data_IF_965977780233
#
_entry.id   IF_965977780233
#
_cell.length_a   1.000
_cell.length_b   1.000
_cell.length_c   1.000
_cell.angle_alpha   90.00
_cell.angle_beta   90.00
_cell.angle_gamma   90.00
#
_symmetry.space_group_name_H-M   'P 1'
#
loop_
_entity.id
_entity.type
_entity.pdbx_description
1 polymer ?
#
# COMPACT_ATOMS: atom_id res chain seq x y z
N UNK A 1 1.39 -7.35 -4.30
CA UNK A 1 0.13 -6.99 -3.44
C UNK A 1 -0.26 -5.94 -3.31
N UNK A 2 -1.31 -5.64 -2.88
CA UNK A 2 -2.09 -4.63 -2.33
C UNK A 2 -2.17 -4.48 -0.87
N UNK A 3 -1.89 -3.58 0.08
CA UNK A 3 -2.36 -3.14 1.24
C UNK A 3 -3.17 -1.94 1.23
N UNK A 4 -4.33 -2.41 2.21
CA UNK A 4 -5.49 -1.52 2.52
C UNK A 4 -5.13 -1.03 3.81
N UNK A 5 -4.90 0.21 4.12
CA UNK A 5 -4.22 1.31 4.79
C UNK A 5 -5.85 2.05 5.65
N UNK A 6 -6.08 1.71 6.95
CA UNK A 6 -6.60 2.60 7.63
C UNK A 6 -7.01 3.45 8.05
N UNK A 7 -7.88 4.00 8.35
CA UNK A 7 -8.39 5.77 8.94
C UNK A 7 -6.98 6.11 9.84
N UNK A 8 -6.87 7.36 10.05
CA UNK A 8 -5.43 8.12 10.47
C UNK A 8 -5.34 7.89 11.72
N UNK A 9 -4.59 7.22 12.46
CA UNK A 9 -4.23 6.72 14.05
C UNK A 9 -2.76 7.46 14.33
N UNK A 10 -2.96 8.06 15.54
CA UNK A 10 -1.37 8.18 16.03
C UNK A 10 -1.36 7.57 16.71
N UNK A 11 0.55 6.79 17.14
CA UNK A 11 0.84 5.98 17.82
C UNK A 11 1.20 6.04 19.09
N UNK A 12 1.43 5.90 19.93
CA UNK A 12 1.46 5.79 21.20
C UNK A 12 2.60 5.03 21.62
N UNK A 13 3.22 4.83 20.92
CA UNK A 13 4.27 4.59 21.10
C UNK A 13 5.69 4.53 20.10
N UNK A 14 7.07 4.77 20.62
CA UNK A 14 7.71 5.30 19.87
C UNK A 14 8.09 4.26 18.37
N UNK A 15 8.06 4.53 17.37
CA UNK A 15 8.47 3.65 15.88
C UNK A 15 9.36 4.37 15.06
N UNK A 16 10.04 3.70 14.53
CA UNK A 16 11.27 4.30 13.67
C UNK A 16 10.63 3.30 12.54
N UNK A 17 10.57 4.17 11.04
CA UNK A 17 10.89 3.62 9.99
C UNK A 17 11.97 3.37 9.43
N UNK A 18 12.54 1.62 9.07
CA UNK A 18 13.50 1.13 9.01
C UNK A 18 13.72 1.96 7.21
N UNK A 19 12.85 2.47 6.48
CA UNK A 19 13.55 2.79 5.63
C UNK A 19 13.67 3.95 5.02
N UNK A 20 13.39 4.83 6.20
CA UNK A 20 14.19 6.50 6.36
C UNK A 20 14.58 6.64 7.23
N UNK A 21 14.96 5.69 8.07
CA UNK A 21 15.29 5.94 9.46
C UNK A 21 14.87 7.24 10.52
N UNK A 22 13.63 7.20 9.99
CA UNK A 22 12.78 8.29 10.57
C UNK A 22 12.14 8.07 11.53
N UNK A 23 11.36 8.78 13.21
CA UNK A 23 10.52 8.73 13.63
C UNK A 23 9.04 8.84 12.93
N UNK A 24 8.43 7.54 13.24
CA UNK A 24 6.52 7.17 12.63
C UNK A 24 5.56 7.68 13.92
N UNK A 25 5.05 8.75 13.34
CA UNK A 25 4.12 9.45 15.02
C UNK A 25 2.70 8.33 14.80
N UNK A 26 2.50 8.31 13.27
CA UNK A 26 1.36 8.13 12.56
C UNK A 26 1.15 7.16 11.90
N UNK A 27 0.10 6.36 11.57
CA UNK A 27 -0.20 5.61 10.55
C UNK A 27 -1.62 5.88 9.74
N UNK A 28 -1.65 5.73 8.34
CA UNK A 28 -3.27 5.36 8.06
C UNK A 28 -3.20 6.59 7.10
N UNK A 29 -4.38 6.88 6.73
CA UNK A 29 -5.17 7.55 5.83
C UNK A 29 -5.97 8.91 6.60
N UNK A 30 -5.29 10.25 6.16
CA UNK A 30 -6.64 11.20 6.77
C UNK A 30 -6.11 12.12 5.47
N UNK A 31 -7.02 13.49 6.44
CA UNK A 31 -7.23 14.57 5.50
C UNK A 31 -5.53 15.74 5.49
N UNK A 32 -5.01 15.06 6.40
CA UNK A 32 -3.69 15.84 6.18
C UNK A 32 -2.96 15.21 5.05
N UNK A 33 -2.65 14.12 4.77
CA UNK A 33 -2.63 13.00 3.57
C UNK A 33 -3.39 13.72 2.20
N UNK A 34 -4.29 14.26 2.28
CA UNK A 34 -4.97 14.78 1.36
C UNK A 34 -4.67 15.75 0.74
N UNK A 35 -4.59 16.46 1.84
CA UNK A 35 -4.33 18.17 1.69
C UNK A 35 -2.91 18.47 1.10
N UNK A 36 -2.11 17.40 1.44
CA UNK A 36 -0.75 17.15 0.81
C UNK A 36 -0.49 16.40 -0.62
N UNK A 37 -1.40 16.13 -0.58
CA UNK A 37 -1.52 15.39 -2.23
C UNK A 37 -2.03 15.96 -3.25
N UNK A 38 -2.62 17.24 -3.06
CA UNK A 38 -3.21 18.58 -3.70
C UNK A 38 -2.06 19.65 -3.93
N UNK A 39 -1.28 19.31 -2.90
CA UNK A 39 0.05 20.13 -3.00
C UNK A 39 1.11 19.85 -3.73
N UNK A 40 1.69 18.54 -2.91
CA UNK A 40 2.83 18.05 -3.43
C UNK A 40 2.26 16.15 -3.58
N UNK A 41 2.06 15.95 -4.45
CA UNK A 41 1.28 14.42 -4.85
C UNK A 41 2.77 13.60 -4.26
N UNK A 42 4.31 13.98 -4.78
CA UNK A 42 5.44 12.96 -4.88
C UNK A 42 5.79 12.67 -2.76
N UNK A 43 5.73 13.74 -2.37
CA UNK A 43 5.60 13.79 -0.55
C UNK A 43 4.78 13.35 0.06
N UNK A 44 3.52 13.35 -0.49
CA UNK A 44 2.17 12.29 -0.28
C UNK A 44 2.58 10.97 0.03
N UNK A 45 2.65 10.79 -1.41
CA UNK A 45 2.94 9.16 -1.91
C UNK A 45 4.07 8.80 -0.97
N UNK A 46 5.43 9.40 -0.94
CA UNK A 46 6.43 9.18 0.18
C UNK A 46 6.18 8.98 1.82
N UNK A 47 5.30 9.76 2.18
CA UNK A 47 4.73 9.75 3.29
C UNK A 47 3.57 8.80 3.58
N UNK A 48 3.03 8.58 2.20
CA UNK A 48 1.49 7.24 2.41
C UNK A 48 2.47 5.81 2.32
N UNK A 49 3.70 5.58 1.84
CA UNK A 49 4.80 4.79 2.10
C UNK A 49 4.90 4.87 3.27
N UNK A 50 5.91 5.53 3.78
CA UNK A 50 6.28 5.55 5.82
C UNK A 50 5.12 5.18 6.41
N UNK A 51 3.94 5.37 6.38
CA UNK A 51 2.85 5.37 7.12
C UNK A 51 2.77 3.48 6.84
N UNK A 52 2.83 3.23 5.40
CA UNK A 52 1.85 2.10 5.30
C UNK A 52 3.15 0.80 5.35
N UNK A 53 4.10 1.23 5.61
CA UNK A 53 5.41 0.13 4.94
C UNK A 53 5.59 -0.84 6.24
N UNK A 54 4.67 -0.13 7.21
CA UNK A 54 4.97 -1.39 8.72
C UNK A 54 3.50 -2.08 9.46
N UNK A 55 4.21 -3.44 10.24
CA UNK A 55 3.44 -3.96 11.07
C UNK A 55 2.02 -4.60 10.44
N UNK A 56 2.60 -5.42 9.36
CA UNK A 56 1.59 -6.39 8.67
C UNK A 56 1.70 -7.98 8.90
N UNK A 57 0.89 -8.46 9.82
CA UNK A 57 0.90 -9.64 10.15
C UNK A 57 0.24 -10.50 8.14
N UNK A 58 1.71 -10.80 7.49
CA UNK A 58 1.68 -11.57 6.38
C UNK A 58 2.98 -12.88 6.31
N UNK A 59 2.78 -13.87 5.79
CA UNK A 59 3.72 -14.55 5.19
C UNK A 59 5.23 -14.13 4.62
N UNK A 60 6.21 -13.80 4.78
CA UNK A 60 7.14 -13.49 4.62
C UNK A 60 7.63 -13.52 3.32
N UNK A 61 7.82 -14.88 3.10
CA UNK A 61 8.29 -15.72 1.48
C UNK A 61 7.09 -15.11 0.52
N UNK A 62 5.81 -14.88 0.44
CA UNK A 62 4.54 -14.25 -0.20
C UNK A 62 5.21 -13.00 -0.41
N UNK A 63 5.17 -12.13 0.54
CA UNK A 63 5.52 -10.23 0.19
C UNK A 63 6.76 -10.50 -0.45
N UNK A 64 7.63 -11.02 -0.19
CA UNK A 64 9.50 -10.98 -0.99
C UNK A 64 9.04 -11.53 -2.70
N UNK A 65 8.36 -12.41 -3.09
CA UNK A 65 7.85 -12.61 -4.39
C UNK A 65 7.01 -11.56 -5.27
N UNK A 66 6.54 -10.43 -4.39
CA UNK A 66 5.56 -9.23 -5.06
C UNK A 66 7.34 -8.54 -5.66
N UNK A 67 6.80 -8.04 -6.57
CA UNK A 67 7.38 -6.83 -6.74
C UNK A 67 7.47 -5.16 -6.45
N UNK A 68 6.09 -4.89 -6.28
CA UNK A 68 4.98 -4.19 -6.27
C UNK A 68 4.06 -4.11 -4.51
N UNK A 69 4.10 -3.23 -3.79
CA UNK A 69 3.63 -2.28 -3.05
C UNK A 69 2.18 -1.89 -3.53
N UNK A 70 1.08 -2.31 -3.96
CA UNK A 70 -0.15 -0.61 -4.35
C UNK A 70 -0.67 -0.83 -2.92
N UNK A 71 -0.60 0.34 -2.29
CA UNK A 71 -1.10 0.98 -1.61
C UNK A 71 -2.57 1.66 -1.78
N UNK A 72 -3.89 1.36 -0.69
CA UNK A 72 -4.77 2.03 -1.19
C UNK A 72 -5.54 2.11 -0.09
N UNK A 73 -6.45 3.59 0.32
CA UNK A 73 -6.96 3.67 1.40
C UNK A 73 -8.13 3.64 1.53
N UNK A 74 -8.92 3.37 2.43
CA UNK A 74 -10.29 2.91 3.00
C UNK A 74 -11.15 2.99 1.91
N UNK A 75 -11.64 3.74 0.92
CA UNK A 75 -11.85 3.62 -0.40
C UNK A 75 -11.65 2.79 -1.41
N UNK A 76 -10.54 2.34 -1.16
CA UNK A 76 -9.86 1.65 -2.41
C UNK A 76 -9.13 2.12 -3.39
N UNK A 77 -8.85 3.35 -3.38
CA UNK A 77 -8.31 4.37 -3.95
C UNK A 77 -6.58 4.19 -4.05
N UNK A 78 -6.06 4.23 -4.84
CA UNK A 78 -4.49 4.01 -5.08
C UNK A 78 -3.74 5.39 -4.41
N UNK A 79 -2.83 5.23 -3.58
CA UNK A 79 -2.68 6.11 -3.07
C UNK A 79 -0.57 5.93 -2.82
N UNK A 80 0.00 4.99 -3.27
CA UNK A 80 1.60 4.97 -2.91
C UNK A 80 1.30 3.26 -3.82
N UNK A 81 2.48 3.52 -4.98
CA UNK A 81 3.22 2.37 -5.06
C UNK A 81 4.42 2.56 -4.75
N UNK A 82 4.47 1.24 -4.60
CA UNK A 82 6.10 1.10 -4.03
C UNK A 82 6.88 0.15 -4.56
N UNK A 83 8.28 -0.52 -4.55
CA UNK A 83 8.99 -1.35 -4.92
C UNK A 83 9.03 -2.48 -3.56
N UNK A 84 9.30 -3.46 -3.60
CA UNK A 84 9.47 -4.21 -2.38
C UNK A 84 10.87 -4.96 -2.71
N UNK A 85 11.61 -4.32 -1.67
CA UNK A 85 13.19 -4.67 -1.73
C UNK A 85 13.72 -5.95 -0.71
N UNK A 86 12.79 -5.67 0.28
CA UNK A 86 12.95 -6.73 1.50
C UNK A 86 11.40 -7.19 2.59
N UNK A 87 12.27 -7.61 3.90
CA UNK A 87 11.53 -7.34 4.44
C UNK A 87 12.06 -7.79 6.21
N UNK A 88 11.62 -7.19 7.19
CA UNK A 88 12.46 -7.03 8.50
C UNK A 88 11.46 -7.56 9.56
N UNK A 89 11.65 -8.94 9.91
CA UNK A 89 10.27 -9.28 11.04
C UNK A 89 10.78 -8.42 12.63
N UNK A 90 9.40 -7.96 12.59
CA UNK A 90 9.64 -7.32 14.16
C UNK A 90 9.90 -7.87 15.11
N UNK A 91 11.08 -7.23 16.28
CA UNK A 91 11.08 -7.19 17.42
C UNK A 91 10.24 -6.76 18.15
N UNK A 92 10.48 -7.36 19.74
CA UNK A 92 9.34 -6.68 20.90
C UNK A 92 7.92 -6.74 20.96
N UNK A 93 7.58 -5.51 20.94
CA UNK A 93 6.31 -5.55 21.24
C UNK A 93 5.38 -5.75 19.38
N UNK A 94 6.19 -6.14 18.18
CA UNK A 94 5.50 -6.35 16.96
C UNK A 94 6.17 -7.85 16.73
N UNK A 95 6.51 -8.97 17.57
CA UNK A 95 6.25 -10.33 16.86
C UNK A 95 5.53 -10.77 16.42
N UNK A 96 5.92 -11.72 15.48
CA UNK A 96 5.37 -12.11 14.01
C UNK A 96 4.46 -10.72 13.22
N UNK A 97 4.64 -10.11 13.24
CA UNK A 97 4.85 -8.81 12.61
C UNK A 97 6.31 -8.55 11.60
N UNK A 98 6.02 -7.74 10.05
CA UNK A 98 6.92 -7.77 9.28
C UNK A 98 6.70 -6.49 9.08
N UNK A 99 7.84 -5.97 8.91
CA UNK A 99 8.05 -4.78 8.07
C UNK A 99 8.58 -4.53 6.60
N UNK A 100 8.27 -3.94 5.40
CA UNK A 100 8.39 -4.25 4.29
C UNK A 100 9.40 -2.93 4.24
N UNK A 101 10.22 -3.41 3.53
CA UNK A 101 11.76 -2.68 2.82
C UNK A 101 11.14 -2.30 1.51
N UNK A 102 11.61 -0.86 1.21
CA UNK A 102 11.52 -0.32 -0.32
C UNK A 102 11.16 0.89 -0.48
N UNK A 103 10.87 1.23 -1.51
CA UNK A 103 10.63 2.41 -2.07
C UNK A 103 9.51 2.96 -3.09
N UNK A 104 8.86 4.18 -2.85
CA UNK A 104 8.02 4.77 -3.58
C UNK A 104 8.73 4.80 -5.20
N UNK A 105 8.03 3.89 -6.68
CA UNK A 105 7.90 3.87 -7.70
C UNK A 105 8.00 5.08 -8.38
N UNK A 106 8.79 4.46 -9.53
CA UNK A 106 9.30 5.80 -10.26
C UNK A 106 7.45 6.38 -10.78
N UNK A 107 7.67 7.41 -11.94
CA UNK A 107 6.66 8.32 -12.74
C UNK A 107 5.65 7.38 -13.72
N UNK A 108 6.69 6.16 -14.11
CA UNK A 108 6.22 5.27 -14.50
C UNK A 108 4.44 4.86 -14.42
N UNK A 109 4.45 4.55 -13.05
CA UNK A 109 3.12 4.30 -12.20
C UNK A 109 2.46 5.29 -11.87
N UNK A 110 2.47 6.91 -12.52
CA UNK A 110 2.00 8.03 -12.21
C UNK A 110 0.23 7.23 -12.19
N UNK A 111 0.32 7.18 -13.71
CA UNK A 111 -1.43 6.79 -14.35
C UNK A 111 -2.41 5.91 -13.64
N UNK A 112 -1.86 4.92 -12.33
CA UNK A 112 -2.11 4.30 -11.06
C UNK A 112 -2.72 5.08 -9.80
N UNK A 113 -2.34 6.33 -9.47
CA UNK A 113 -2.85 7.00 -8.78
C UNK A 113 -4.22 7.68 -8.88
N UNK A 114 -5.03 7.62 -8.26
CA UNK A 114 -6.68 7.98 -8.38
C UNK A 114 -7.32 7.06 -8.56
N UNK A 115 -6.99 5.91 -8.84
CA UNK A 115 -7.68 5.13 -9.32
C UNK A 115 -8.06 3.89 -8.26
N UNK A 116 -9.25 3.19 -8.72
CA UNK A 116 -10.01 2.18 -8.13
C UNK A 116 -9.11 0.81 -8.10
N UNK A 117 -8.86 0.07 -6.79
CA UNK A 117 -8.61 -1.42 -6.59
C UNK A 117 -9.60 -2.31 -6.31
N UNK A 118 -10.70 -2.51 -7.05
CA UNK A 118 -11.87 -3.31 -6.77
C UNK A 118 -11.27 -4.95 -6.21
N UNK A 119 -11.15 -4.82 -4.69
CA UNK A 119 -10.59 -6.54 -4.04
C UNK A 119 -11.95 -6.35 -3.45
N UNK A 120 -11.85 -8.15 -3.41
CA UNK A 120 -13.20 -9.22 -2.26
C UNK A 120 -12.90 -8.15 -0.80
N UNK A 121 -14.22 -8.50 -0.31
CA UNK A 121 -14.93 -7.81 0.87
C UNK A 121 -14.05 -8.44 2.39
N UNK A 122 -12.44 -9.30 1.89
CA UNK A 122 -11.55 -9.67 2.78
C UNK A 122 -11.42 -8.74 3.97
N UNK A 123 -11.41 -8.58 4.79
CA UNK A 123 -11.00 -8.08 6.18
C UNK A 123 -9.64 -7.46 6.27
N UNK A 124 -8.59 -8.60 5.39
CA UNK A 124 -7.41 -8.34 6.20
C UNK A 124 -6.74 -7.54 5.10
N UNK A 125 -6.09 -6.82 5.61
CA UNK A 125 -5.62 -5.22 4.57
C UNK A 125 -4.28 -5.92 3.89
N UNK A 126 -3.99 -6.91 3.84
CA UNK A 126 -2.80 -7.26 2.74
C UNK A 126 -3.56 -8.26 1.89
N UNK A 127 -3.60 -7.83 0.50
CA UNK A 127 -4.24 -9.12 0.02
C UNK A 127 -3.22 -9.30 -1.50
N UNK A 128 -3.24 -10.34 -1.91
CA UNK A 128 -2.04 -10.84 -2.70
C UNK A 128 -2.53 -10.73 -3.61
N UNK A 129 -2.40 -9.90 -5.27
CA UNK A 129 -3.03 -10.23 -6.24
C UNK A 129 -2.14 -10.91 -7.46
N UNK A 130 -2.62 -11.00 -8.27
CA UNK A 130 -1.99 -11.31 -9.55
C UNK A 130 -1.49 -10.48 -10.38
N UNK A 131 -0.51 -9.73 -10.14
CA UNK A 131 0.36 -8.38 -11.08
C UNK A 131 -0.12 -8.08 -12.26
N UNK A 132 0.29 -9.18 -13.34
CA UNK A 132 -0.82 -9.39 -14.48
C UNK A 132 -2.31 -9.46 -14.35
N UNK A 133 -2.87 -9.05 -13.53
CA UNK A 133 -4.19 -9.30 -13.62
C UNK A 133 -4.45 -7.41 -13.63
N UNK A 134 -3.84 -6.71 -13.03
CA UNK A 134 -3.51 -5.32 -12.75
C UNK A 134 -3.12 -4.72 -14.32
N UNK A 135 -3.89 -3.86 -14.74
CA UNK A 135 -4.23 -2.78 -15.68
C UNK A 135 -2.63 -2.35 -15.97
N UNK A 136 -1.90 -2.22 -16.68
CA UNK A 136 -0.96 -1.57 -16.95
C UNK A 136 -0.94 -0.43 -16.59
N UNK A 137 0.38 0.47 -16.73
CA UNK A 137 0.26 1.95 -16.41
C UNK A 137 0.42 2.34 -17.66
N UNK A 138 0.67 2.12 -19.08
CA UNK A 138 0.73 1.95 -20.36
C UNK A 138 -0.39 2.05 -21.18
N UNK A 139 -1.67 1.03 -20.25
CA UNK A 139 -3.01 1.09 -21.24
C UNK A 139 -3.78 1.45 -20.34
N UNK A 140 -3.81 2.44 -19.15
CA UNK A 140 -4.84 3.14 -18.46
C UNK A 140 -4.44 4.53 -18.81
N UNK A 141 -6.23 4.43 -19.58
CA UNK A 141 -6.54 6.10 -20.14
C UNK A 141 -7.11 6.71 -19.45
N UNK A 142 -7.78 7.91 -19.51
CA UNK A 142 -8.32 9.39 -19.14
C UNK A 142 -9.35 8.79 -18.28
N UNK A 143 -10.24 8.11 -19.11
CA UNK A 143 -11.81 7.58 -18.73
C UNK A 143 -11.18 6.40 -18.01
N UNK A 144 -10.47 5.45 -17.64
CA UNK A 144 -9.86 4.54 -16.69
C UNK A 144 -10.46 5.00 -15.39
N UNK A 145 -11.07 4.08 -14.50
CA UNK A 145 -11.57 4.22 -13.59
C UNK A 145 -11.13 3.04 -12.29
N UNK A 146 -10.95 2.10 -12.54
CA UNK A 146 -10.86 1.05 -12.23
C UNK A 146 -9.66 0.08 -13.01
N UNK A 147 -8.56 -0.03 -12.08
CA UNK A 147 -7.25 -0.87 -12.50
C UNK A 147 -7.31 -2.30 -12.66
N UNK A 148 -7.77 -2.94 -11.61
CA UNK A 148 -8.03 -4.15 -11.25
C UNK A 148 -9.35 -4.78 -10.06
N UNK A 149 -9.92 -5.63 -10.60
CA UNK A 149 -11.20 -6.43 -10.18
C UNK A 149 -10.94 -7.61 -9.66
N UNK A 150 -11.14 -8.31 -8.90
CA UNK A 150 -10.67 -9.50 -8.08
C UNK A 150 -12.40 -10.15 -8.79
N UNK A 151 -11.80 -10.71 -9.98
CA UNK A 151 -12.57 -11.65 -10.58
C UNK A 151 -13.06 -13.15 -10.46
N UNK A 152 -12.27 -13.52 -9.35
CA UNK A 152 -12.86 -13.84 -8.27
C UNK A 152 -14.56 -14.66 -7.73
N UNK A 153 -15.28 -14.36 -8.95
CA UNK A 153 -16.60 -14.32 -8.73
C UNK A 153 -16.78 -15.73 -7.88
N UNK A 154 -17.81 -15.48 -7.07
CA UNK A 154 -18.92 -16.56 -6.53
C UNK A 154 -19.10 -17.67 -7.40
N UNK A 155 -17.92 -18.45 -6.78
CA UNK A 155 -18.31 -20.23 -7.02
C UNK A 155 -19.20 -20.24 -6.02
N UNK A 156 -19.82 -19.76 -5.47
CA UNK A 156 -20.74 -20.72 -4.35
C UNK A 156 -22.09 -21.30 -4.67
N UNK A 157 -22.58 -22.37 -5.19
CA UNK A 157 -23.33 -23.52 -5.34
C UNK A 157 -24.18 -23.18 -4.36
#
# INVERSE_FOLDING_TARGET
MTIQIRDGIDLDFDEIDRNTNTPRTRIGWDDALAALEAVDPRAAHEEVWHRSSGWWKLEPGRAIRCDLAIVIDPNKIVRCVAHIDGVIKGGDYRLDRIQLLGSVAGPEYDPWYGKLVQRNASKNPIAYIDEQAVLLPKDVMADTTVIYEDKRKTTSR
#
